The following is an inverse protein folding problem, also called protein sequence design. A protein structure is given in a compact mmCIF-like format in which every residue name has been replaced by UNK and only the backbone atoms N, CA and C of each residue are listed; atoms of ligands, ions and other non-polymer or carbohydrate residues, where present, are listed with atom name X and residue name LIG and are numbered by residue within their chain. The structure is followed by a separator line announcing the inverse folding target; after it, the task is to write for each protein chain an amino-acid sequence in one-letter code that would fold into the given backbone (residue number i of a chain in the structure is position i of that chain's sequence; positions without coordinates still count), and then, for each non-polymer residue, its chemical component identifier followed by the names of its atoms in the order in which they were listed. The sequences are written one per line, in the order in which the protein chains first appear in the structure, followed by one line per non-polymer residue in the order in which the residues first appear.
data_IF_199800612554
#
_entry.id   IF_199800612554
#
_cell.length_a   1.000
_cell.length_b   1.000
_cell.length_c   1.000
_cell.angle_alpha   90.00
_cell.angle_beta   90.00
_cell.angle_gamma   90.00
#
_symmetry.space_group_name_H-M   'P 1'
#
loop_
_entity.id
_entity.type
_entity.pdbx_description
1 polymer ?
#
# COMPACT_ATOMS: atom_id res chain seq x y z
N UNK A 1 -37.93 -35.73 7.29
CA UNK A 1 -38.03 -35.09 6.54
C UNK A 1 -37.37 -33.78 6.82
N UNK A 2 -37.89 -32.52 7.50
CA UNK A 2 -37.84 -31.51 8.22
C UNK A 2 -35.88 -31.66 9.00
N UNK A 3 -35.31 -32.94 9.24
CA UNK A 3 -33.77 -32.59 9.71
C UNK A 3 -33.13 -33.03 8.95
N UNK A 4 -33.58 -33.61 7.55
CA UNK A 4 -32.66 -33.70 6.12
C UNK A 4 -32.28 -32.30 5.91
N UNK A 5 -33.57 -31.86 5.54
CA UNK A 5 -33.00 -30.08 4.98
C UNK A 5 -32.74 -29.00 5.71
N UNK A 6 -32.29 -29.51 7.04
CA UNK A 6 -31.86 -28.36 8.03
C UNK A 6 -30.42 -29.24 8.00
N UNK A 7 -29.63 -30.58 7.72
CA UNK A 7 -28.42 -30.52 7.95
C UNK A 7 -27.91 -30.34 6.44
N UNK A 8 -28.87 -30.55 5.02
CA UNK A 8 -28.68 -30.01 4.13
C UNK A 8 -27.91 -28.50 3.86
N UNK A 9 -29.23 -27.42 4.57
CA UNK A 9 -28.77 -26.11 4.43
C UNK A 9 -27.86 -25.94 5.44
N UNK A 10 -27.54 -26.09 6.08
CA UNK A 10 -26.24 -26.22 7.36
C UNK A 10 -24.79 -26.44 6.30
N UNK A 11 -24.51 -27.68 5.82
CA UNK A 11 -23.67 -28.03 4.81
C UNK A 11 -23.17 -26.97 3.91
N UNK A 12 -24.53 -26.48 2.91
CA UNK A 12 -24.32 -25.43 1.91
C UNK A 12 -24.14 -24.17 2.26
N UNK A 13 -24.02 -23.46 3.58
CA UNK A 13 -23.46 -22.11 3.59
C UNK A 13 -22.17 -22.53 4.45
N UNK A 14 -22.11 -23.60 5.08
CA UNK A 14 -20.49 -24.00 5.50
C UNK A 14 -19.47 -23.88 3.97
N UNK A 15 -20.09 -24.38 2.81
CA UNK A 15 -19.21 -24.48 1.46
C UNK A 15 -19.27 -23.62 0.65
N UNK A 16 -20.01 -22.29 0.96
CA UNK A 16 -20.03 -21.13 0.74
C UNK A 16 -19.36 -20.22 0.95
N UNK A 17 -19.07 -20.43 2.27
CA UNK A 17 -17.65 -19.49 2.71
C UNK A 17 -16.02 -19.88 2.17
N UNK A 18 -16.09 -21.41 2.08
CA UNK A 18 -15.09 -21.53 1.69
C UNK A 18 -14.53 -21.06 -0.04
N UNK A 19 -15.68 -20.77 -0.69
CA UNK A 19 -15.39 -20.71 -2.53
C UNK A 19 -14.63 -19.17 -2.47
N UNK A 20 -15.03 -18.66 -1.40
CA UNK A 20 -14.62 -17.03 -1.11
C UNK A 20 -12.91 -16.49 -1.40
N UNK A 21 -12.12 -17.85 -0.41
CA UNK A 21 -10.54 -17.78 0.07
C UNK A 21 -9.84 -18.42 -1.14
N UNK A 22 -9.49 -17.01 -1.87
CA UNK A 22 -8.38 -17.22 -2.75
C UNK A 22 -7.26 -18.61 -2.26
N UNK A 23 -6.74 -19.02 -3.09
CA UNK A 23 -5.84 -20.29 -2.67
C UNK A 23 -4.37 -19.56 -2.47
N UNK A 24 -4.44 -19.00 -3.10
CA UNK A 24 -3.09 -17.93 -3.18
C UNK A 24 -3.54 -16.55 -2.49
N UNK A 25 -2.39 -16.06 -1.97
CA UNK A 25 -2.54 -14.85 -1.60
C UNK A 25 -2.70 -13.45 -2.84
N UNK A 26 -3.30 -13.06 -2.70
CA UNK A 26 -3.70 -12.46 -4.27
C UNK A 26 -2.60 -11.37 -4.01
N UNK A 27 -1.86 -11.19 -4.90
CA UNK A 27 -0.40 -10.44 -5.15
C UNK A 27 -0.73 -8.84 -4.57
N UNK A 28 -0.51 -8.37 -3.80
CA UNK A 28 -0.78 -7.11 -3.37
C UNK A 28 0.18 -6.12 -4.21
N UNK A 29 -0.47 -5.16 -4.60
CA UNK A 29 -0.11 -4.44 -5.63
C UNK A 29 0.95 -3.74 -4.86
N UNK A 30 2.35 -3.59 -4.99
CA UNK A 30 3.45 -2.81 -4.45
C UNK A 30 2.99 -1.33 -4.55
N UNK A 31 2.22 -0.79 -5.23
CA UNK A 31 1.87 0.36 -5.92
C UNK A 31 0.92 1.37 -5.06
N UNK A 32 0.16 0.37 -4.05
CA UNK A 32 -1.09 0.61 -3.13
C UNK A 32 -0.78 0.42 -1.54
N UNK A 33 0.71 0.24 -1.63
CA UNK A 33 1.09 0.43 0.16
C UNK A 33 1.96 1.70 -0.24
N UNK A 34 1.19 2.99 0.29
CA UNK A 34 2.08 3.84 0.73
C UNK A 34 3.40 3.58 1.67
N UNK A 35 4.53 3.80 1.23
CA UNK A 35 5.89 3.33 1.84
C UNK A 35 5.98 4.78 2.65
N UNK A 36 4.93 4.40 3.74
CA UNK A 36 5.10 5.30 5.08
C UNK A 36 7.07 5.59 4.96
N UNK A 37 7.12 6.99 6.29
CA UNK A 37 8.39 7.25 6.42
C UNK A 37 9.26 6.39 7.20
N UNK A 38 8.32 5.30 7.98
CA UNK A 38 9.45 4.17 8.40
C UNK A 38 9.70 2.64 7.56
N UNK A 39 9.60 3.55 5.99
CA UNK A 39 9.69 2.29 5.15
C UNK A 39 11.79 2.54 4.59
N UNK A 40 11.79 3.98 4.85
CA UNK A 40 12.94 4.50 4.73
C UNK A 40 14.05 4.39 5.35
N UNK A 41 14.15 3.35 6.64
CA UNK A 41 14.84 3.08 7.37
C UNK A 41 15.72 4.50 8.69
N UNK A 42 16.31 4.07 9.71
CA UNK A 42 16.58 4.44 10.62
C UNK A 42 17.29 5.61 9.92
N UNK A 43 17.30 7.30 10.42
CA UNK A 43 17.57 8.11 10.09
C UNK A 43 17.48 9.02 9.36
N UNK A 44 15.95 8.21 8.38
CA UNK A 44 15.76 8.87 7.22
C UNK A 44 14.36 9.15 7.14
N UNK A 45 13.95 9.92 6.25
CA UNK A 45 12.18 10.35 6.43
C UNK A 45 11.71 10.56 5.04
N UNK A 46 10.56 10.18 4.40
CA UNK A 46 9.95 10.08 3.17
C UNK A 46 10.15 11.39 3.03
N UNK A 47 10.14 12.40 1.86
CA UNK A 47 9.69 13.65 1.55
C UNK A 47 9.48 13.85 -0.35
N UNK A 48 8.08 13.61 -0.22
CA UNK A 48 7.54 14.11 -1.25
C UNK A 48 7.88 12.70 -2.33
N UNK A 49 7.94 11.48 -1.57
CA UNK A 49 7.37 10.26 -1.96
C UNK A 49 9.29 9.52 -2.45
N UNK A 50 10.54 10.36 -1.64
CA UNK A 50 11.60 9.87 -2.10
C UNK A 50 12.33 9.77 -0.11
N UNK A 51 13.42 8.67 -0.35
CA UNK A 51 13.99 8.66 1.27
C UNK A 51 14.86 9.64 1.43
N UNK A 52 14.87 10.50 2.57
CA UNK A 52 15.81 11.14 2.69
C UNK A 52 16.53 11.41 4.05
N UNK A 53 17.92 11.65 4.26
CA UNK A 53 18.48 11.43 5.68
C UNK A 53 17.99 12.74 6.15
N UNK A 54 17.89 12.70 7.45
CA UNK A 54 17.25 13.51 8.47
C UNK A 54 18.05 14.95 8.71
N UNK A 55 19.26 14.37 8.67
CA UNK A 55 20.59 15.75 8.61
C UNK A 55 20.27 16.46 7.14
N UNK A 56 19.29 16.36 6.14
CA UNK A 56 19.66 16.96 4.76
C UNK A 56 17.92 17.80 4.40
N UNK A 57 17.15 17.16 5.48
CA UNK A 57 15.55 17.44 4.92
C UNK A 57 15.15 18.74 5.19
N UNK A 58 15.70 19.60 5.66
CA UNK A 58 15.76 21.09 5.72
C UNK A 58 15.47 21.01 4.39
N UNK A 59 16.82 20.84 3.96
CA UNK A 59 17.35 21.66 2.04
C UNK A 59 16.29 20.94 1.28
N UNK A 60 16.09 19.74 0.82
CA UNK A 60 14.75 18.96 0.23
C UNK A 60 13.65 19.33 0.38
N UNK A 61 12.99 19.70 1.51
CA UNK A 61 11.97 20.13 1.35
C UNK A 61 11.51 21.68 1.05
N UNK A 62 13.00 22.55 0.72
CA UNK A 62 12.51 23.89 0.32
C UNK A 62 13.16 23.48 -1.18
N UNK A 63 13.78 22.53 -1.33
CA UNK A 63 13.95 22.44 -2.81
C UNK A 63 13.06 21.96 -3.61
N UNK A 64 11.41 20.61 -2.86
CA UNK A 64 10.47 20.41 -3.54
C UNK A 64 9.11 21.54 -3.34
N UNK A 65 9.31 22.18 -2.69
CA UNK A 65 8.22 23.59 -2.33
C UNK A 65 8.78 24.44 -3.77
N UNK A 66 9.82 24.64 -4.09
CA UNK A 66 10.22 25.59 -5.15
C UNK A 66 10.07 25.09 -6.78
N UNK A 67 9.80 23.45 -6.66
CA UNK A 67 9.75 22.40 -8.30
C UNK A 67 8.53 22.89 -8.35
N UNK A 68 8.11 23.34 -9.57
CA UNK A 68 6.94 23.36 -10.12
C UNK A 68 6.24 21.91 -10.37
N UNK A 69 7.13 20.39 -10.75
CA UNK A 69 6.66 19.33 -10.71
C UNK A 69 7.78 18.38 -9.96
N UNK A 70 7.16 17.96 -9.08
CA UNK A 70 8.50 17.09 -8.13
C UNK A 70 8.10 15.49 -8.71
N UNK A 71 9.25 14.89 -9.17
CA UNK A 71 8.90 13.47 -9.56
C UNK A 71 10.12 12.40 -8.92
N UNK A 72 9.40 11.60 -8.39
CA UNK A 72 10.49 11.33 -7.30
C UNK A 72 12.05 11.76 -7.25
N UNK A 73 12.17 12.84 -6.92
CA UNK A 73 13.42 13.09 -6.63
C UNK A 73 14.17 14.41 -7.21
N UNK A 74 13.13 14.22 -8.47
CA UNK A 74 13.68 15.30 -9.60
C UNK A 74 12.58 16.31 -10.03
N UNK A 75 13.32 17.78 -9.75
CA UNK A 75 12.53 18.83 -10.01
C UNK A 75 12.19 18.51 -11.84
N UNK A 76 11.01 18.05 -12.32
CA UNK A 76 10.96 18.21 -13.57
C UNK A 76 10.41 19.36 -14.13
N UNK A 77 11.35 19.59 -14.94
CA UNK A 77 10.84 20.92 -15.96
C UNK A 77 9.73 20.68 -17.09
N UNK A 78 8.80 21.99 -17.07
CA UNK A 78 7.54 21.67 -17.62
C UNK A 78 8.29 21.98 -19.00
N UNK A 79 8.39 20.47 -20.13
CA UNK A 79 8.70 21.20 -21.66
C UNK A 79 7.86 22.07 -22.37
#
# INVERSE_FOLDING_TARGET
MLRLIAVVGFALSIATSAQGMTPAPLPQPDDMVTQIAVGCGPGRTRVNGVCVARTTVRQTRRAVRRCVRWQAGVCAAYE
#
